data_IF_143831158550
#
_entry.id   IF_143831158550
#
_cell.length_a   1.000
_cell.length_b   1.000
_cell.length_c   1.000
_cell.angle_alpha   90.00
_cell.angle_beta   90.00
_cell.angle_gamma   90.00
#
_symmetry.space_group_name_H-M   'P 1'
#
loop_
_entity.id
_entity.type
_entity.pdbx_description
1 polymer ?
#
# COMPACT_ATOMS: atom_id res chain seq x y z
N UNK A 1 -20.16 -3.65 -12.16
CA UNK A 1 -19.27 -4.35 -12.04
C UNK A 1 -18.18 -3.03 -11.87
N UNK A 2 -18.01 -2.40 -12.10
CA UNK A 2 -17.30 -1.22 -12.44
C UNK A 2 -16.70 -1.17 -11.21
N UNK A 3 -17.41 -0.37 -10.49
CA UNK A 3 -16.95 -0.49 -8.37
C UNK A 3 -16.22 -1.52 -8.07
N UNK A 4 -16.58 -2.62 -8.79
CA UNK A 4 -15.24 -4.11 -8.38
C UNK A 4 -14.53 -3.96 -8.29
N UNK A 5 -14.35 -3.72 -10.00
CA UNK A 5 -13.18 -3.56 -10.21
C UNK A 5 -12.01 -2.30 -10.04
N UNK A 6 -12.82 -1.66 -9.81
CA UNK A 6 -12.20 -0.15 -9.70
C UNK A 6 -11.18 -0.48 -7.82
N UNK A 7 -12.15 -0.86 -6.89
CA UNK A 7 -11.42 -1.42 -5.63
C UNK A 7 -10.48 -2.77 -5.63
N UNK A 8 -10.16 -3.64 -7.11
CA UNK A 8 -9.20 -4.52 -7.07
C UNK A 8 -8.22 -4.00 -7.70
N UNK A 9 -8.41 -3.15 -8.42
CA UNK A 9 -7.03 -2.39 -8.85
C UNK A 9 -6.22 -1.02 -7.88
N UNK A 10 -7.42 -0.85 -6.93
CA UNK A 10 -6.69 -0.05 -5.61
C UNK A 10 -5.83 -1.17 -4.73
N UNK A 11 -6.63 -2.18 -4.35
CA UNK A 11 -6.09 -3.56 -3.40
C UNK A 11 -4.97 -3.37 -4.34
N UNK A 12 -5.04 -4.03 -5.24
CA UNK A 12 -3.67 -4.54 -5.86
C UNK A 12 -2.17 -3.49 -5.97
N UNK A 13 -2.67 -2.56 -6.73
CA UNK A 13 -1.56 -1.02 -6.48
C UNK A 13 -1.05 -1.01 -4.88
N UNK A 14 -1.80 -0.63 -3.89
CA UNK A 14 -1.66 -0.85 -2.41
C UNK A 14 -0.58 -2.24 -2.39
N UNK A 15 -1.19 -3.35 -2.26
CA UNK A 15 -0.25 -4.61 -2.52
C UNK A 15 1.28 -4.48 -2.82
N UNK A 16 0.90 -3.78 -3.95
CA UNK A 16 2.44 -3.93 -4.75
C UNK A 16 3.68 -2.40 -4.13
N UNK A 17 2.56 -1.43 -3.41
CA UNK A 17 3.48 -0.63 -3.18
C UNK A 17 4.11 -0.67 -1.99
N UNK A 18 3.42 -1.56 -1.11
CA UNK A 18 3.61 -1.91 0.37
C UNK A 18 4.41 -3.23 0.37
N UNK A 19 4.37 -3.77 -0.88
CA UNK A 19 5.64 -4.82 -1.09
C UNK A 19 6.86 -4.56 -1.19
N UNK A 20 6.73 -3.42 -2.15
CA UNK A 20 7.78 -3.17 -2.99
C UNK A 20 8.78 -2.41 -2.02
N UNK A 21 8.27 -1.33 -1.17
CA UNK A 21 8.47 -0.41 0.41
C UNK A 21 9.88 -1.88 0.80
N UNK A 22 9.65 -3.31 0.69
CA UNK A 22 10.40 -4.24 1.42
C UNK A 22 11.49 -4.65 0.74
N UNK A 23 11.56 -4.24 -0.25
CA UNK A 23 12.48 -5.33 -1.56
C UNK A 23 13.77 -4.24 -1.85
N UNK A 24 14.79 -4.95 -1.55
CA UNK A 24 16.34 -4.08 -1.58
C UNK A 24 16.36 -4.40 -3.26
N UNK A 25 16.98 -2.89 -3.82
CA UNK A 25 16.98 -2.44 -4.74
C UNK A 25 16.30 -1.67 -5.57
N UNK A 26 14.91 -2.00 -5.45
CA UNK A 26 13.71 -0.80 -5.87
C UNK A 26 13.73 -0.19 -4.54
N UNK A 27 13.60 -0.63 -3.16
CA UNK A 27 13.69 0.41 -2.65
C UNK A 27 15.28 0.39 -1.97
N UNK A 28 15.79 1.89 -2.13
CA UNK A 28 17.01 2.23 -1.71
C UNK A 28 17.27 2.67 0.07
N UNK A 29 18.77 1.71 0.63
CA UNK A 29 19.12 2.07 2.08
C UNK A 29 17.95 1.50 3.10
N UNK A 30 17.28 0.54 2.30
CA UNK A 30 16.54 -0.65 3.03
C UNK A 30 16.97 -0.54 4.88
N UNK A 31 18.14 -1.15 4.76
CA UNK A 31 19.34 -1.21 6.62
C UNK A 31 18.85 0.36 7.10
N UNK A 32 18.59 1.03 6.69
CA UNK A 32 17.54 2.36 7.23
C UNK A 32 16.24 2.83 7.37
N UNK A 33 15.62 1.56 7.09
CA UNK A 33 14.24 1.25 7.15
C UNK A 33 13.46 1.56 8.73
N UNK A 34 12.93 3.07 9.49
CA UNK A 34 12.59 3.41 10.34
C UNK A 34 10.98 2.68 10.45
N UNK A 35 10.70 2.18 11.89
CA UNK A 35 9.51 2.12 11.64
C UNK A 35 8.82 3.13 11.85
N UNK A 36 8.71 4.48 12.32
CA UNK A 36 8.23 5.42 12.07
C UNK A 36 9.06 7.11 11.24
N UNK A 37 7.82 8.15 10.85
CA UNK A 37 8.45 8.83 10.39
C UNK A 37 9.37 9.50 9.46
N UNK A 38 9.57 10.43 8.82
CA UNK A 38 10.12 10.50 7.47
C UNK A 38 11.71 10.92 7.27
N UNK A 39 12.25 10.71 8.95
CA UNK A 39 13.61 10.58 9.07
C UNK A 39 14.07 9.42 8.63
N UNK A 40 12.96 8.18 8.23
CA UNK A 40 13.80 7.00 7.75
C UNK A 40 14.64 7.35 6.04
N UNK A 41 15.98 6.38 6.57
CA UNK A 41 16.79 6.66 5.08
C UNK A 41 16.33 6.27 4.17
N UNK A 42 15.26 4.85 4.44
CA UNK A 42 14.97 3.97 3.20
C UNK A 42 13.75 5.06 2.06
N UNK A 43 14.18 4.50 1.22
CA UNK A 43 13.27 5.50 -0.13
C UNK A 43 13.09 4.75 -1.10
N UNK A 44 11.58 4.48 -1.66
CA UNK A 44 11.32 3.97 -2.76
C UNK A 44 11.21 4.31 -3.82
N UNK A 45 12.23 4.23 -5.22
CA UNK A 45 12.91 4.27 -6.19
C UNK A 45 14.13 5.46 -6.39
N UNK A 46 14.13 5.20 -4.67
CA UNK A 46 15.15 6.69 -4.34
C UNK A 46 15.10 8.36 -4.36
N UNK A 47 13.42 8.08 -4.39
CA UNK A 47 12.50 9.56 -4.36
C UNK A 47 12.34 9.76 -2.95
N UNK A 48 10.81 8.79 -2.59
CA UNK A 48 10.24 8.66 -1.94
C UNK A 48 10.48 8.57 -0.62
N UNK A 49 10.66 8.93 0.70
CA UNK A 49 10.99 8.18 1.97
C UNK A 49 9.89 7.80 2.61
N UNK A 50 10.11 5.89 3.02
CA UNK A 50 9.17 4.99 3.34
C UNK A 50 9.58 4.89 4.60
N UNK A 51 8.39 4.46 5.49
CA UNK A 51 8.96 3.76 6.56
C UNK A 51 8.09 2.22 6.29
N UNK A 52 8.38 1.59 7.66
CA UNK A 52 7.52 0.09 8.07
C UNK A 52 6.38 0.13 8.06
N UNK A 53 5.83 1.32 8.71
CA UNK A 53 4.21 1.43 9.49
C UNK A 53 3.77 1.61 8.09
N UNK A 54 4.19 1.93 7.10
CA UNK A 54 3.42 2.74 5.97
C UNK A 54 3.40 2.08 4.78
N UNK A 55 4.40 0.97 4.89
CA UNK A 55 4.17 -0.19 4.03
C UNK A 55 3.20 -1.15 4.59
N UNK A 56 2.97 -1.55 5.68
CA UNK A 56 2.32 -2.20 6.62
C UNK A 56 1.35 -2.06 6.43
N UNK A 57 0.49 -0.76 6.52
CA UNK A 57 -0.70 -0.25 5.94
C UNK A 57 -0.72 -0.17 5.04
N UNK A 58 -0.27 -0.12 3.93
CA UNK A 58 -0.48 -0.39 2.09
C UNK A 58 -0.58 -2.00 2.09
N UNK A 59 0.30 -3.20 2.83
CA UNK A 59 -0.40 -4.17 2.61
C UNK A 59 -1.65 -4.49 3.31
N UNK A 60 -1.65 -4.15 4.70
CA UNK A 60 -3.32 -4.37 5.07
C UNK A 60 -4.38 -3.86 3.90
N UNK A 61 -4.32 -2.51 4.15
CA UNK A 61 -5.48 -1.97 3.39
C UNK A 61 -5.63 -2.84 1.78
N UNK A 62 -4.61 -3.14 1.13
CA UNK A 62 -4.61 -3.98 0.14
C UNK A 62 -5.22 -4.91 0.35
N UNK A 63 -4.78 -5.68 1.28
CA UNK A 63 -5.86 -6.64 1.46
C UNK A 63 -6.69 -7.09 2.32
N UNK A 64 -7.25 -5.96 2.98
CA UNK A 64 -9.00 -5.58 3.11
C UNK A 64 -9.32 -5.63 1.97
N UNK A 65 -9.11 -4.49 0.94
CA UNK A 65 -9.54 -3.96 -0.27
C UNK A 65 -9.51 -5.35 -1.16
N UNK A 66 -8.92 -6.21 -1.47
CA UNK A 66 -9.55 -7.82 -1.76
C UNK A 66 -10.68 -8.39 -1.25
N UNK A 67 -10.90 -8.57 0.44
CA UNK A 67 -11.80 -8.95 0.55
C UNK A 67 -12.75 -8.05 0.63
N UNK A 68 -13.26 -6.57 0.51
CA UNK A 68 -14.38 -5.81 -0.06
C UNK A 68 -15.18 -6.13 -1.21
N UNK A 69 -13.96 -6.01 -1.62
CA UNK A 69 -14.49 -6.20 -3.59
C UNK A 69 -14.90 -7.14 -4.25
N UNK A 70 -15.21 -8.44 -3.62
CA UNK A 70 -16.34 -9.44 -3.58
C UNK A 70 -17.60 -9.23 -3.36
N UNK A 71 -17.89 -7.73 -3.18
CA UNK A 71 -19.46 -7.30 -3.20
C UNK A 71 -19.66 -5.51 -3.85
N UNK A 72 -20.54 -5.36 -4.26
CA UNK A 72 -21.07 -3.82 -4.48
C UNK A 72 -20.29 -2.77 -3.49
N UNK A 73 -21.71 -3.15 -2.15
CA UNK A 73 -21.61 -2.33 -1.02
C UNK A 73 -20.34 -2.26 -0.30
N UNK A 74 -19.59 -3.19 -0.41
CA UNK A 74 -18.19 -3.11 0.47
C UNK A 74 -16.87 -2.48 -0.66
N UNK A 75 -16.97 -3.09 -1.82
CA UNK A 75 -15.81 -2.54 -2.52
C UNK A 75 -16.53 -0.59 -2.63
N UNK A 76 -17.35 -0.47 -2.95
CA UNK A 76 -18.18 1.03 -2.61
C UNK A 76 -17.71 1.68 -0.94
N UNK A 77 -17.47 0.96 -0.26
CA UNK A 77 -17.36 1.10 1.37
C UNK A 77 -16.20 1.44 1.58
N UNK A 78 -15.11 0.28 0.99
CA UNK A 78 -13.23 0.62 1.09
C UNK A 78 -12.94 1.60 0.00
N UNK A 79 -13.28 1.89 -1.37
CA UNK A 79 -12.89 3.22 -1.89
C UNK A 79 -13.71 4.50 -1.20
N UNK A 80 -14.87 4.74 -0.50
CA UNK A 80 -15.11 6.14 -0.27
C UNK A 80 -14.15 5.94 1.61
N UNK A 81 -13.91 4.96 2.33
CA UNK A 81 -13.19 5.10 3.19
C UNK A 81 -11.70 5.39 3.03
N UNK A 82 -11.51 5.07 2.04
CA UNK A 82 -9.75 5.51 1.27
C UNK A 82 -9.73 7.20 0.93
N UNK A 83 -10.52 7.77 0.72
CA UNK A 83 -10.55 8.76 -0.02
C UNK A 83 -10.72 9.89 1.06
#
# INVERSE_FOLDING_TARGET
>A
MAVQGAAMIVAVVLILIGALGFIPGVTSNLDSLSWFGQHSGARLFGVFAVCAALNIVHLVVGAAGFFFARTYAGARAYLLGGG
#
